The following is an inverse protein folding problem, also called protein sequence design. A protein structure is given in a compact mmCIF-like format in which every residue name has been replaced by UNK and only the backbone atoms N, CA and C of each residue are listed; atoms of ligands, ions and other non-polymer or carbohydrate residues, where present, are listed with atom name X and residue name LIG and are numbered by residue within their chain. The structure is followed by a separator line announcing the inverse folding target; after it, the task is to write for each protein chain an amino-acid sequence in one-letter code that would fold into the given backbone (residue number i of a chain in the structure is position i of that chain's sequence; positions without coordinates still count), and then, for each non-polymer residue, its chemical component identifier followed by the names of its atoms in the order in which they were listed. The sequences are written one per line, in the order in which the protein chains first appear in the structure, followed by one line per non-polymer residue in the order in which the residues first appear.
data_IF_235082929031
#
_entry.id   IF_235082929031
#
_cell.length_a   1.000
_cell.length_b   1.000
_cell.length_c   1.000
_cell.angle_alpha   90.00
_cell.angle_beta   90.00
_cell.angle_gamma   90.00
#
_symmetry.space_group_name_H-M   'P 1'
#
loop_
_entity.id
_entity.type
_entity.pdbx_description
1 polymer ?
#
# COMPACT_ATOMS: atom_id res chain seq x y z
N UNK A 1 4.67 46.83 -11.13
CA UNK A 1 5.52 45.93 -11.10
C UNK A 1 5.25 45.31 -9.99
N UNK A 2 4.92 44.53 -9.56
CA UNK A 2 4.41 43.59 -8.50
C UNK A 2 5.40 42.34 -8.88
N UNK A 3 6.25 42.12 -8.20
CA UNK A 3 7.10 40.74 -8.19
C UNK A 3 6.37 39.65 -7.40
N UNK A 4 6.12 38.90 -8.20
CA UNK A 4 5.41 37.47 -7.42
C UNK A 4 6.58 36.51 -6.93
N UNK A 5 6.94 36.70 -5.66
CA UNK A 5 8.20 35.67 -4.70
C UNK A 5 7.43 34.36 -5.28
N UNK A 6 7.80 33.56 -5.73
CA UNK A 6 7.12 32.20 -5.60
C UNK A 6 8.24 31.46 -4.52
N UNK A 7 7.60 31.37 -3.01
CA UNK A 7 8.48 30.82 -2.15
C UNK A 7 8.32 29.47 -2.40
N UNK A 8 9.81 28.44 -3.18
CA UNK A 8 10.04 27.07 -3.32
C UNK A 8 9.62 26.65 -2.19
N UNK A 9 9.00 25.66 -2.17
CA UNK A 9 8.56 24.98 -0.78
C UNK A 9 10.20 23.97 -0.64
N UNK A 10 10.91 24.27 0.03
CA UNK A 10 11.79 23.26 0.63
C UNK A 10 11.44 22.20 1.21
N UNK A 11 11.54 20.89 0.18
CA UNK A 11 11.28 19.53 0.56
C UNK A 11 12.05 18.84 2.07
N UNK A 12 11.77 19.16 3.14
CA UNK A 12 12.73 18.62 4.47
C UNK A 12 13.04 17.62 4.10
N UNK A 13 14.38 17.86 4.30
CA UNK A 13 15.68 17.08 4.05
C UNK A 13 15.13 16.05 4.95
N UNK A 14 14.86 14.64 5.03
CA UNK A 14 14.83 13.29 6.25
C UNK A 14 15.91 13.38 6.10
N UNK A 15 16.42 12.96 7.88
CA UNK A 15 17.69 12.34 8.19
C UNK A 15 17.58 11.20 7.86
N UNK A 16 18.25 10.62 6.86
CA UNK A 16 18.58 8.75 6.43
C UNK A 16 18.40 8.14 7.43
N UNK A 17 17.59 7.43 7.35
CA UNK A 17 17.06 5.88 8.17
C UNK A 17 18.38 5.33 8.33
N UNK A 18 18.83 5.10 9.54
CA UNK A 18 20.14 4.49 9.95
C UNK A 18 19.84 2.77 10.52
N UNK A 19 20.62 2.07 9.99
CA UNK A 19 20.06 0.62 10.65
C UNK A 19 19.34 -0.47 9.35
N UNK A 20 19.85 -1.81 9.60
CA UNK A 20 18.51 -2.72 9.35
C UNK A 20 17.04 -2.16 9.58
N UNK A 21 16.32 -2.51 8.76
CA UNK A 21 14.69 -2.97 9.06
C UNK A 21 14.41 -4.43 9.84
N UNK A 22 13.20 -4.28 10.73
CA UNK A 22 12.98 -4.99 11.59
C UNK A 22 11.74 -6.42 11.32
N UNK A 23 10.93 -5.52 10.20
CA UNK A 23 9.94 -5.29 9.54
C UNK A 23 9.19 -4.82 7.88
N UNK A 24 8.57 -5.67 7.70
CA UNK A 24 7.79 -5.07 6.12
C UNK A 24 6.62 -5.18 6.19
N UNK A 25 5.93 -4.29 6.03
CA UNK A 25 4.46 -3.77 5.49
C UNK A 25 4.18 -3.59 4.43
N UNK A 26 3.13 -4.86 3.72
CA UNK A 26 3.10 -4.78 2.18
C UNK A 26 1.31 -4.56 2.39
N UNK A 27 1.46 -3.92 1.29
CA UNK A 27 0.04 -3.24 0.34
C UNK A 27 -0.46 -4.96 -0.66
N UNK A 28 -2.05 -4.98 -0.26
CA UNK A 28 -2.05 -6.59 -1.11
C UNK A 28 -2.32 -6.62 -2.57
N UNK A 29 -3.34 -5.32 -3.50
CA UNK A 29 -3.72 -5.29 -4.49
C UNK A 29 -2.65 -4.94 -5.76
N UNK A 30 -2.29 -5.10 -6.51
CA UNK A 30 -1.12 -4.68 -7.26
C UNK A 30 0.20 -4.32 -6.34
N UNK A 31 0.41 -5.24 -5.58
CA UNK A 31 1.81 -5.09 -4.64
C UNK A 31 1.86 -6.58 -4.44
N UNK A 32 1.24 -7.41 -3.64
CA UNK A 32 1.79 -8.86 -3.21
C UNK A 32 0.90 -10.02 -4.43
N UNK A 33 -0.59 -9.57 -5.05
CA UNK A 33 -1.37 -10.04 -5.66
C UNK A 33 -1.43 -9.12 -6.80
N UNK A 34 -2.54 -9.90 -8.26
CA UNK A 34 -3.17 -9.09 -8.97
C UNK A 34 -4.51 -9.64 -8.78
N UNK A 35 -5.79 -8.97 -8.06
CA UNK A 35 -6.72 -9.21 -8.26
C UNK A 35 -7.61 -8.75 -9.42
N UNK A 36 -6.86 -8.14 -10.63
CA UNK A 36 -7.63 -7.13 -11.83
C UNK A 36 -8.31 -6.45 -11.44
N UNK A 37 -8.37 -5.58 -10.26
CA UNK A 37 -9.37 -4.23 -10.35
C UNK A 37 -9.67 -3.59 -11.14
N UNK A 38 -10.52 -2.71 -11.22
CA UNK A 38 -10.69 -2.24 -12.15
C UNK A 38 -11.25 -0.40 -12.02
N UNK A 39 -10.40 0.08 -11.32
CA UNK A 39 -11.41 1.42 -10.65
C UNK A 39 -11.78 2.38 -11.58
N UNK A 40 -11.37 2.63 -12.81
CA UNK A 40 -12.28 3.37 -13.85
C UNK A 40 -13.16 2.40 -13.94
N UNK A 41 -13.74 1.19 -14.04
CA UNK A 41 -15.08 0.83 -14.59
C UNK A 41 -15.70 0.96 -13.19
N UNK A 42 -15.30 0.36 -11.79
CA UNK A 42 -15.57 0.87 -10.70
C UNK A 42 -16.70 2.07 -10.62
N UNK A 43 -15.77 3.30 -10.69
CA UNK A 43 -16.40 4.73 -10.91
C UNK A 43 -17.10 4.59 -11.88
N UNK A 44 -17.39 4.68 -13.35
CA UNK A 44 -18.44 4.42 -14.01
C UNK A 44 -19.39 3.84 -13.74
N UNK A 45 -19.43 2.69 -13.22
CA UNK A 45 -20.04 1.64 -12.48
C UNK A 45 -21.10 2.23 -11.35
N UNK A 46 -20.37 3.33 -10.35
CA UNK A 46 -21.24 3.72 -9.38
C UNK A 46 -21.99 5.53 -10.30
N UNK A 47 -21.48 6.12 -10.93
CA UNK A 47 -21.85 7.05 -11.50
C UNK A 47 -20.48 7.97 -10.94
N UNK A 48 -19.53 7.66 -10.68
CA UNK A 48 -18.67 8.77 -9.96
C UNK A 48 -17.58 9.36 -11.17
N UNK A 49 -17.13 10.67 -10.62
CA UNK A 49 -15.94 11.44 -11.31
C UNK A 49 -14.99 10.20 -11.77
N UNK A 50 -14.31 10.44 -13.00
CA UNK A 50 -12.80 9.95 -13.32
C UNK A 50 -11.36 10.41 -12.07
N UNK A 51 -11.10 9.61 -11.93
CA UNK A 51 -9.78 10.15 -11.00
C UNK A 51 -9.83 9.87 -9.48
N UNK A 52 -11.25 9.81 -8.88
CA UNK A 52 -11.45 10.38 -7.22
C UNK A 52 -11.57 9.40 -6.70
N UNK A 53 -10.75 8.82 -5.68
CA UNK A 53 -10.62 8.13 -4.59
C UNK A 53 -12.27 7.90 -3.95
N UNK A 54 -12.55 6.21 -4.37
CA UNK A 54 -13.99 5.47 -3.97
C UNK A 54 -14.01 5.41 -2.83
N UNK A 55 -13.48 5.50 -1.50
CA UNK A 55 -13.88 5.26 -0.15
C UNK A 55 -14.43 6.72 0.16
N UNK A 56 -13.25 7.32 -0.03
CA UNK A 56 -13.54 8.75 0.63
C UNK A 56 -14.74 9.46 0.16
N UNK A 57 -14.78 9.45 -1.43
CA UNK A 57 -16.00 9.79 -2.24
C UNK A 57 -17.39 9.18 -1.57
N UNK A 58 -17.30 8.16 -1.40
CA UNK A 58 -18.65 7.51 -1.24
C UNK A 58 -19.27 7.90 0.78
N UNK A 59 -18.13 8.65 1.48
CA UNK A 59 -18.12 8.82 2.45
C UNK A 59 -19.15 10.03 3.15
N UNK A 60 -18.94 10.54 1.48
CA UNK A 60 -19.71 12.23 1.27
C UNK A 60 -21.14 12.36 0.47
N UNK A 61 -21.34 10.53 0.08
CA UNK A 61 -22.62 10.56 -0.64
C UNK A 61 -23.83 10.54 0.02
N UNK A 62 -25.26 10.76 -0.09
CA UNK A 62 -26.73 10.51 0.45
C UNK A 62 -26.44 9.23 0.61
N UNK A 63 -27.09 8.48 2.07
CA UNK A 63 -27.02 7.36 2.51
C UNK A 63 -27.45 6.40 1.51
N UNK A 64 -28.43 6.52 0.78
CA UNK A 64 -29.05 5.23 -0.45
C UNK A 64 -28.28 5.47 -1.60
N UNK A 65 -27.32 6.05 -1.87
CA UNK A 65 -26.24 6.03 -2.98
C UNK A 65 -24.89 5.52 -2.47
N UNK A 66 -24.46 6.09 -1.55
CA UNK A 66 -23.30 5.19 -0.61
C UNK A 66 -23.58 3.61 -0.40
N UNK A 67 -25.24 3.49 -0.12
CA UNK A 67 -25.21 1.71 0.11
C UNK A 67 -25.07 1.40 -1.41
N UNK A 68 -25.52 1.75 -1.97
CA UNK A 68 -25.75 1.00 -4.31
C UNK A 68 -24.08 1.35 -3.89
N UNK A 69 -23.38 2.52 -3.77
CA UNK A 69 -21.80 2.26 -3.99
C UNK A 69 -21.15 1.07 -3.26
N UNK A 70 -21.66 0.78 -2.69
CA UNK A 70 -20.64 -0.25 -1.51
C UNK A 70 -21.22 -1.32 -2.14
N UNK A 71 -22.23 -1.71 -2.86
CA UNK A 71 -22.47 -3.24 -2.83
C UNK A 71 -21.73 -3.18 -4.36
N UNK A 72 -21.75 -2.37 -5.06
CA UNK A 72 -20.92 -2.37 -6.10
C UNK A 72 -19.05 -2.60 -6.36
N UNK A 73 -18.66 -1.90 -4.92
CA UNK A 73 -17.64 -2.32 -4.62
C UNK A 73 -16.69 -3.60 -4.18
N UNK A 74 -18.38 -3.84 -3.14
CA UNK A 74 -18.12 -5.42 -2.80
C UNK A 74 -18.28 -6.50 -3.79
N UNK A 75 -18.69 -6.24 -4.50
CA UNK A 75 -18.90 -6.92 -5.61
C UNK A 75 -17.75 -7.24 -6.47
N UNK A 76 -17.15 -6.12 -6.80
CA UNK A 76 -15.97 -6.36 -7.63
C UNK A 76 -14.49 -6.54 -6.64
N UNK A 77 -14.75 -6.40 -5.34
CA UNK A 77 -14.13 -6.61 -4.57
C UNK A 77 -13.61 -8.38 -4.55
N UNK A 78 -14.93 -8.59 -4.53
CA UNK A 78 -15.06 -10.42 -3.69
C UNK A 78 -15.00 -10.91 -5.64
N UNK A 79 -15.22 -10.61 -6.25
CA UNK A 79 -14.71 -11.18 -7.69
C UNK A 79 -13.19 -11.14 -8.34
N UNK A 80 -12.52 -10.29 -7.64
CA UNK A 80 -11.33 -9.79 -7.73
C UNK A 80 -10.26 -10.96 -7.19
N UNK A 81 -11.10 -11.17 -5.42
CA UNK A 81 -10.84 -12.08 -4.29
C UNK A 81 -10.69 -13.60 -4.93
N UNK A 82 -11.74 -14.03 -5.51
CA UNK A 82 -12.01 -14.96 -6.73
C UNK A 82 -11.03 -15.55 -7.77
N UNK A 83 -10.24 -14.28 -8.56
CA UNK A 83 -9.37 -14.40 -9.43
C UNK A 83 -7.97 -14.15 -9.42
N UNK A 84 -7.47 -13.89 -7.78
CA UNK A 84 -6.45 -13.16 -7.56
C UNK A 84 -5.74 -14.43 -7.78
N UNK A 85 -4.05 -13.61 -8.41
CA UNK A 85 -2.86 -14.58 -8.52
C UNK A 85 -1.55 -13.90 -8.01
N UNK A 86 -0.38 -14.62 -6.79
CA UNK A 86 0.48 -13.87 -6.44
C UNK A 86 1.03 -13.49 -7.34
N UNK A 87 2.16 -11.96 -7.31
CA UNK A 87 2.77 -11.47 -8.17
C UNK A 87 3.84 -12.21 -7.95
N UNK A 88 4.73 -12.43 -9.53
CA UNK A 88 6.01 -12.55 -9.62
C UNK A 88 7.28 -12.75 -8.70
N UNK A 89 7.78 -13.59 -8.12
CA UNK A 89 8.85 -13.07 -6.88
C UNK A 89 8.05 -12.96 -6.19
N UNK A 90 7.03 -12.69 -5.63
CA UNK A 90 6.48 -12.34 -3.91
C UNK A 90 7.12 -13.62 -3.14
N UNK A 91 6.53 -14.64 -3.42
CA UNK A 91 6.64 -16.10 -2.45
C UNK A 91 8.43 -15.76 -2.13
N UNK A 92 9.01 -16.05 -3.00
CA UNK A 92 10.40 -15.70 -2.83
C UNK A 92 10.81 -14.62 -2.01
N UNK A 93 10.52 -13.92 -2.35
CA UNK A 93 11.37 -12.74 -1.44
C UNK A 93 9.86 -12.41 0.15
N UNK A 94 8.86 -12.98 0.34
CA UNK A 94 8.44 -13.48 1.59
C UNK A 94 9.33 -14.27 2.58
N UNK A 95 9.55 -15.57 1.55
CA UNK A 95 10.30 -16.45 2.23
C UNK A 95 11.69 -16.26 2.75
N UNK A 96 12.42 -15.09 2.26
CA UNK A 96 13.74 -14.46 2.08
C UNK A 96 13.86 -13.52 3.04
N UNK A 97 12.66 -12.56 3.40
CA UNK A 97 12.39 -12.00 4.55
C UNK A 97 12.22 -12.76 5.93
N UNK A 98 11.70 -13.80 5.64
CA UNK A 98 11.29 -14.92 6.69
C UNK A 98 12.33 -15.26 7.08
N UNK A 99 13.55 -15.74 6.57
CA UNK A 99 14.81 -16.48 6.91
C UNK A 99 15.64 -15.71 7.41
N UNK A 100 15.56 -14.22 7.17
CA UNK A 100 16.13 -13.08 7.68
C UNK A 100 16.10 -12.69 9.22
N UNK A 101 14.55 -13.29 9.29
CA UNK A 101 13.85 -13.00 10.46
C UNK A 101 12.96 -11.38 10.53
N UNK A 102 13.15 -11.09 9.11
CA UNK A 102 12.04 -9.48 9.28
C UNK A 102 10.66 -9.94 9.23
N UNK A 103 9.98 -9.29 10.21
CA UNK A 103 8.82 -9.65 10.31
C UNK A 103 8.00 -9.09 9.05
N UNK A 104 6.29 -9.55 8.92
CA UNK A 104 5.43 -9.37 7.44
C UNK A 104 4.32 -8.91 8.36
N UNK A 105 3.53 -8.01 7.59
CA UNK A 105 2.02 -7.29 7.95
C UNK A 105 1.70 -7.18 6.83
N UNK A 106 0.32 -7.01 6.20
CA UNK A 106 -0.23 -6.24 5.73
C UNK A 106 -1.25 -5.00 5.83
N UNK A 107 -1.09 -3.97 5.12
CA UNK A 107 -1.74 -3.13 5.25
C UNK A 107 -2.95 -2.51 3.81
N UNK A 108 -4.22 -2.99 3.87
CA UNK A 108 -5.07 -2.98 2.91
C UNK A 108 -5.97 -2.33 2.73
N UNK A 109 -6.79 -2.00 1.69
CA UNK A 109 -8.00 -0.74 1.79
C UNK A 109 -8.90 -1.88 1.23
N UNK A 110 -8.68 -3.17 1.90
CA UNK A 110 -10.02 -4.07 1.64
C UNK A 110 -10.66 -4.34 2.56
N UNK A 111 -11.89 -5.03 2.71
CA UNK A 111 -12.65 -5.18 3.75
C UNK A 111 -12.00 -6.48 4.61
N UNK A 112 -12.05 -6.67 6.00
CA UNK A 112 -11.48 -8.22 5.93
C UNK A 112 -11.43 -9.56 5.60
N UNK A 113 -13.17 -9.62 5.28
CA UNK A 113 -13.97 -10.71 4.50
C UNK A 113 -12.93 -10.71 2.90
N UNK A 114 -12.77 -9.73 1.86
CA UNK A 114 -12.38 -9.76 1.14
C UNK A 114 -11.08 -10.51 0.98
N UNK A 115 -9.86 -9.60 1.99
CA UNK A 115 -9.05 -9.57 2.23
C UNK A 115 -8.47 -11.10 2.91
N UNK A 116 -8.68 -11.50 3.62
CA UNK A 116 -9.42 -12.95 3.90
C UNK A 116 -9.44 -14.07 2.94
N UNK A 117 -10.37 -13.67 2.18
CA UNK A 117 -10.46 -14.80 0.61
C UNK A 117 -9.41 -14.32 -0.16
N UNK A 118 -8.95 -13.28 -0.40
CA UNK A 118 -7.72 -13.14 -1.48
C UNK A 118 -6.71 -13.96 -0.38
N UNK A 119 -6.18 -13.93 0.38
CA UNK A 119 -4.82 -14.18 0.72
C UNK A 119 -4.70 -15.92 1.17
N UNK A 120 -6.19 -16.02 1.58
CA UNK A 120 -6.44 -17.91 1.63
C UNK A 120 -6.35 -18.47 0.49
N UNK A 121 -6.84 -17.99 -0.86
CA UNK A 121 -6.88 -18.38 -2.34
C UNK A 121 -5.43 -18.31 -2.58
N UNK A 122 -4.33 -17.11 -2.74
CA UNK A 122 -3.29 -17.17 -2.71
C UNK A 122 -2.21 -17.85 -2.02
N UNK A 123 -2.74 -18.69 -1.05
CA UNK A 123 -1.93 -19.32 -0.01
C UNK A 123 -0.70 -18.18 0.69
N UNK A 124 -1.26 -17.01 0.81
CA UNK A 124 0.00 -16.46 1.86
C UNK A 124 -0.45 -16.00 3.32
N UNK A 125 0.22 -16.51 3.95
CA UNK A 125 0.05 -16.22 5.43
C UNK A 125 1.30 -14.88 5.77
N UNK A 126 0.38 -14.12 7.12
CA UNK A 126 0.78 -13.10 7.54
C UNK A 126 0.55 -13.03 9.24
N UNK A 127 1.85 -12.47 9.93
CA UNK A 127 1.04 -12.59 11.56
C UNK A 127 0.14 -11.27 11.61
N UNK A 128 0.37 -10.42 10.86
CA UNK A 128 -0.77 -8.80 11.07
C UNK A 128 -1.67 -8.93 9.56
N UNK A 129 -2.96 -8.56 10.04
CA UNK A 129 -3.55 -8.14 8.39
C UNK A 129 -4.11 -6.85 9.31
N UNK A 130 -3.86 -5.67 8.81
CA UNK A 130 -4.47 -4.55 8.74
C UNK A 130 -5.58 -4.04 7.43
N UNK A 131 -7.00 -4.23 8.29
CA UNK A 131 -8.17 -3.68 6.89
C UNK A 131 -8.81 -2.62 7.08
N UNK A 132 -9.41 -2.17 5.73
CA UNK A 132 -10.48 -1.29 6.13
C UNK A 132 -11.23 -0.55 7.08
N UNK A 133 -11.87 -2.22 8.02
CA UNK A 133 -12.63 -2.60 8.97
C UNK A 133 -12.48 -2.28 10.41
N UNK A 134 -10.71 -2.82 10.12
CA UNK A 134 -9.77 -2.30 11.79
C UNK A 134 -9.67 -0.95 12.16
N UNK A 135 -9.72 0.48 11.53
CA UNK A 135 -9.47 1.72 11.28
C UNK A 135 -8.75 2.45 10.85
N UNK A 136 -8.69 3.61 10.50
CA UNK A 136 -8.31 4.66 9.39
C UNK A 136 -7.97 4.06 8.24
N UNK A 137 -7.81 4.19 7.08
CA UNK A 137 -7.58 3.23 6.09
C UNK A 137 -6.41 4.58 5.42
N UNK A 138 -5.43 3.60 4.79
CA UNK A 138 -4.33 4.76 3.98
C UNK A 138 -5.09 5.93 3.20
N UNK A 139 -4.42 7.15 3.26
CA UNK A 139 -2.95 7.78 3.51
C UNK A 139 -2.46 7.90 5.03
N UNK A 140 -3.76 7.24 6.22
CA UNK A 140 -3.87 7.72 7.42
C UNK A 140 -2.42 6.58 8.04
N UNK A 141 -1.56 7.05 9.25
CA UNK A 141 -0.53 6.29 9.76
C UNK A 141 -0.84 4.96 10.35
N UNK A 142 -2.51 4.95 10.99
CA UNK A 142 -2.58 4.40 12.33
C UNK A 142 -2.12 2.89 12.49
N UNK A 143 -2.47 2.21 11.19
CA UNK A 143 -2.53 0.92 11.26
C UNK A 143 -0.53 0.41 10.82
N UNK A 144 -0.13 1.43 10.17
CA UNK A 144 1.70 1.21 10.57
C UNK A 144 1.79 1.27 11.90
N UNK A 145 1.71 2.23 12.35
CA UNK A 145 1.74 2.71 13.86
C UNK A 145 1.34 1.78 14.47
N UNK A 146 0.31 0.85 14.59
CA UNK A 146 -0.54 -0.50 15.04
C UNK A 146 0.37 -1.52 15.31
N UNK A 147 0.64 -2.00 13.96
CA UNK A 147 1.60 -2.78 13.70
C UNK A 147 3.15 -2.93 14.52
N UNK A 148 3.80 -1.92 14.27
CA UNK A 148 5.05 -1.60 15.03
C UNK A 148 4.90 -1.45 16.44
N UNK A 149 4.02 -0.68 17.25
CA UNK A 149 3.65 -1.25 18.44
C UNK A 149 3.67 -2.75 18.89
N UNK A 150 2.62 -3.35 18.11
CA UNK A 150 2.67 -4.76 18.00
C UNK A 150 4.24 -5.63 18.12
N UNK A 151 4.87 -4.98 17.27
CA UNK A 151 6.04 -5.63 17.07
C UNK A 151 7.62 -5.63 17.77
N UNK A 152 6.88 -4.44 18.75
CA UNK A 152 7.79 -3.44 19.54
C UNK A 152 8.70 -2.87 18.71
N UNK A 153 8.90 -2.11 17.75
CA UNK A 153 9.66 -2.01 16.95
C UNK A 153 9.19 -0.57 16.87
N UNK A 154 9.94 0.62 16.73
CA UNK A 154 9.69 2.00 15.78
C UNK A 154 9.42 2.14 14.47
N UNK A 155 8.57 3.21 14.19
CA UNK A 155 8.60 2.78 12.19
C UNK A 155 9.57 3.67 11.29
N UNK A 156 10.47 3.99 12.01
CA UNK A 156 11.84 4.08 11.43
C UNK A 156 12.81 2.49 11.03
N UNK A 157 12.01 1.40 11.77
CA UNK A 157 12.62 0.07 11.39
C UNK A 157 11.45 -0.70 10.81
N UNK A 158 11.07 0.14 10.08
CA UNK A 158 10.10 -0.20 9.27
C UNK A 158 9.87 -0.43 7.49
N UNK A 159 9.99 -0.82 6.82
CA UNK A 159 9.94 -0.44 5.44
C UNK A 159 8.40 -0.69 4.87
N UNK A 160 7.75 0.03 4.31
CA UNK A 160 6.27 0.00 3.39
C UNK A 160 6.62 -0.01 2.22
N UNK A 161 5.70 -1.21 1.19
CA UNK A 161 5.94 -1.56 -0.06
C UNK A 161 4.46 -1.36 -0.33
N UNK A 162 4.24 -0.67 -1.45
CA UNK A 162 2.72 -0.51 -2.06
C UNK A 162 3.05 0.07 -3.87
N UNK A 163 2.00 -0.07 -4.26
CA UNK A 163 2.05 0.08 -5.90
C UNK A 163 1.29 1.43 -5.97
N UNK A 164 0.62 2.07 -5.27
CA UNK A 164 0.26 3.75 -4.75
C UNK A 164 0.65 5.29 -3.97
N UNK A 165 0.26 5.68 -4.04
CA UNK A 165 0.52 7.44 -3.27
C UNK A 165 0.35 7.00 -1.80
N UNK A 166 -0.91 6.24 -1.86
CA UNK A 166 -1.53 5.91 -0.56
C UNK A 166 -0.76 5.58 0.46
N UNK A 167 -0.19 4.53 0.23
CA UNK A 167 1.14 3.40 0.60
C UNK A 167 2.31 4.15 1.23
N UNK A 168 2.77 5.44 0.09
CA UNK A 168 3.84 6.32 0.14
C UNK A 168 3.55 6.92 1.40
N UNK A 169 2.64 7.90 1.47
CA UNK A 169 2.19 8.50 2.40
C UNK A 169 1.65 8.00 3.49
N UNK A 170 1.04 7.13 3.93
CA UNK A 170 0.94 6.92 5.03
C UNK A 170 2.57 5.87 6.06
N UNK A 171 3.39 5.76 4.74
CA UNK A 171 4.55 5.48 5.37
C UNK A 171 5.48 6.47 5.72
N UNK A 172 5.47 7.31 4.84
CA UNK A 172 6.02 9.14 5.50
C UNK A 172 4.88 9.29 6.25
N UNK A 173 4.11 9.45 6.89
CA UNK A 173 3.41 9.95 7.95
C UNK A 173 3.50 9.63 9.15
N UNK A 174 3.89 7.76 9.09
CA UNK A 174 4.03 6.77 9.99
C UNK A 174 6.06 7.51 10.57
N UNK A 175 6.82 7.44 9.96
CA UNK A 175 8.09 7.71 9.96
C UNK A 175 8.54 6.40 9.67
N UNK A 176 7.98 5.35 8.72
CA UNK A 176 8.68 4.41 7.91
C UNK A 176 9.29 4.55 6.68
N UNK A 177 10.46 3.72 6.44
CA UNK A 177 10.92 3.56 5.01
C UNK A 177 10.02 3.34 3.87
N UNK A 178 9.58 4.38 2.74
CA UNK A 178 8.66 3.78 1.89
C UNK A 178 9.58 3.40 0.93
N UNK A 179 8.68 2.51 -0.42
CA UNK A 179 9.05 1.88 -1.36
C UNK A 179 8.16 1.92 -2.31
N UNK A 180 8.17 1.97 -3.23
CA UNK A 180 7.19 2.10 -4.56
C UNK A 180 7.22 0.70 -5.50
N UNK A 181 6.25 0.03 -5.41
CA UNK A 181 5.86 -1.18 -6.19
C UNK A 181 5.96 -0.82 -7.63
N UNK A 182 6.77 -0.80 -8.68
CA UNK A 182 6.27 0.04 -9.89
C UNK A 182 5.70 -1.08 -10.89
N UNK A 183 6.20 -2.25 -10.44
CA UNK A 183 6.00 -3.26 -11.84
C UNK A 183 6.54 -3.30 -12.92
N UNK A 184 7.27 -2.51 -13.06
CA UNK A 184 8.69 -2.41 -14.06
C UNK A 184 7.67 -1.25 -15.16
N UNK A 185 6.73 -0.63 -14.85
CA UNK A 185 6.27 0.77 -15.28
C UNK A 185 7.60 2.07 -14.82
N UNK A 186 7.62 3.40 -15.61
CA UNK A 186 8.69 4.12 -15.52
C UNK A 186 7.51 4.89 -14.31
N UNK A 187 8.97 4.64 -13.11
CA UNK A 187 8.13 5.47 -11.72
C UNK A 187 7.85 6.74 -11.86
N UNK A 188 8.08 7.87 -12.87
CA UNK A 188 7.86 9.34 -13.24
C UNK A 188 6.55 9.07 -13.99
N UNK A 189 5.45 7.98 -13.88
CA UNK A 189 4.07 8.05 -14.37
C UNK A 189 3.02 7.92 -13.26
N UNK A 190 4.27 7.20 -12.14
CA UNK A 190 3.37 6.47 -11.15
C UNK A 190 2.86 7.70 -9.81
N UNK A 191 1.76 7.81 -9.51
CA UNK A 191 1.75 8.52 -8.00
C UNK A 191 2.08 8.16 -7.07
N UNK A 192 2.76 9.40 -6.48
CA UNK A 192 3.63 9.31 -5.04
C UNK A 192 5.40 8.82 -5.16
N UNK A 193 5.38 8.85 -6.93
CA UNK A 193 7.18 8.26 -7.04
C UNK A 193 8.16 9.21 -6.55
N UNK A 194 8.08 10.55 -6.48
CA UNK A 194 8.33 11.42 -6.28
C UNK A 194 8.45 11.98 -5.06
N UNK A 195 7.41 10.78 -4.07
CA UNK A 195 7.80 10.62 -2.68
C UNK A 195 8.30 9.35 -2.11
N UNK A 196 8.91 8.82 -2.66
CA UNK A 196 8.60 7.18 -2.23
C UNK A 196 10.51 7.35 -2.07
N UNK A 197 11.08 6.48 -1.01
CA UNK A 197 12.28 6.60 -0.51
C UNK A 197 13.25 5.92 -1.54
N UNK A 198 12.38 4.07 -1.91
CA UNK A 198 13.18 3.82 -2.61
C UNK A 198 12.01 2.96 -3.95
N UNK A 199 12.18 2.77 -5.54
CA UNK A 199 11.46 2.36 -6.12
C UNK A 199 12.32 0.24 -6.41
N UNK A 200 10.94 0.03 -6.38
CA UNK A 200 11.52 -1.77 -6.55
C UNK A 200 10.64 -1.60 -7.91
N UNK A 201 11.26 -2.40 -9.06
CA UNK A 201 10.39 -2.97 -10.29
C UNK A 201 10.03 -4.34 -10.23
N UNK A 202 10.68 -4.75 -9.57
CA UNK A 202 10.27 -6.32 -9.72
C UNK A 202 10.89 -7.14 -8.10
N UNK A 203 9.90 -8.18 -7.75
CA UNK A 203 10.55 -8.92 -6.51
C UNK A 203 11.24 -9.55 -6.97
N UNK A 204 11.65 -10.62 -8.35
CA UNK A 204 12.85 -11.20 -8.92
C UNK A 204 14.00 -10.32 -8.40
N UNK A 205 14.06 -9.12 -8.56
CA UNK A 205 15.30 -8.59 -8.37
C UNK A 205 15.47 -7.68 -7.07
N UNK A 206 15.12 -7.74 -6.08
CA UNK A 206 14.87 -7.13 -5.15
C UNK A 206 16.16 -7.20 -3.93
N UNK A 207 17.54 -7.66 -4.64
CA UNK A 207 18.45 -7.96 -4.21
C UNK A 207 19.07 -6.74 -3.50
N UNK A 208 19.09 -5.48 -4.34
CA UNK A 208 19.48 -4.26 -4.06
C UNK A 208 19.03 -3.50 -3.27
N UNK A 209 17.52 -3.69 -3.10
CA UNK A 209 16.56 -3.22 -1.89
C UNK A 209 16.70 -3.59 -0.67
N UNK A 210 16.80 -5.05 -0.77
CA UNK A 210 17.09 -5.99 0.76
C UNK A 210 18.33 -5.49 1.13
N UNK A 211 19.68 -4.82 0.28
CA UNK A 211 20.83 -4.23 0.95
C UNK A 211 20.24 -2.49 1.07
N UNK A 212 20.03 -2.13 0.69
CA UNK A 212 19.34 -0.59 0.63
C UNK A 212 18.87 -0.89 2.10
N UNK A 213 17.96 -1.48 2.14
CA UNK A 213 17.04 -1.87 3.64
C UNK A 213 17.94 -2.09 4.94
N UNK A 214 19.47 -2.64 4.59
CA UNK A 214 20.06 -3.41 5.49
C UNK A 214 20.19 -5.04 5.90
N UNK A 215 19.27 -5.15 5.05
CA UNK A 215 19.51 -6.74 5.05
C UNK A 215 20.29 -7.66 4.12
#
# INVERSE_FOLDING_TARGET
MSGSTERQRVKPRREPHSGPVAGVIFDMDGTLVDSGLDFAVMRREMGLPDGVPLLETMENLAEAEAIRCRAILLRHEAAGAARAVVLSGVRRFLDRLRGLGVRQAVFTRNSREVADATLTRCRLDFELVMTRDDGPIKPDPWAIRHICATWGVVPAQVAVIGDYRFDIEAGIRAGARTVLFTRGRPSESLPGADLAEFHLASFQQADQLLRALGL
#
